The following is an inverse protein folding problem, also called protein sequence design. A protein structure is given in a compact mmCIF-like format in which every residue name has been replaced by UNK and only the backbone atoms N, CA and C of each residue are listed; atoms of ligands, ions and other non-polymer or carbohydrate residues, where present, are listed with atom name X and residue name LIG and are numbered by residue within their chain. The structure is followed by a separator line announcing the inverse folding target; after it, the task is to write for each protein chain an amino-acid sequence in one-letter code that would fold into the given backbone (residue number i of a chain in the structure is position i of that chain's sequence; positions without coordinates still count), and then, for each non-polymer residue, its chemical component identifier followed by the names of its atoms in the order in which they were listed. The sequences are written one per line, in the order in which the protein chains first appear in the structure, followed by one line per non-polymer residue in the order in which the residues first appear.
data_IF_284910906529
#
_entry.id   IF_284910906529
#
_cell.length_a   1.000
_cell.length_b   1.000
_cell.length_c   1.000
_cell.angle_alpha   90.00
_cell.angle_beta   90.00
_cell.angle_gamma   90.00
#
_symmetry.space_group_name_H-M   'P 1'
#
loop_
_entity.id
_entity.type
_entity.pdbx_description
1 polymer ?
#
# COMPACT_ATOMS: atom_id res chain seq x y z
N UNK A 1 -14.86 30.69 -1.21
CA UNK A 1 -13.62 29.94 -0.83
C UNK A 1 -13.02 30.49 0.27
N UNK A 2 -12.87 29.06 1.42
CA UNK A 2 -12.40 29.72 2.81
C UNK A 2 -10.72 29.38 2.43
N UNK A 3 -10.12 31.10 2.56
CA UNK A 3 -9.12 30.81 2.97
C UNK A 3 -7.78 29.80 3.99
N UNK A 4 -7.42 29.11 3.97
CA UNK A 4 -6.64 28.01 4.49
C UNK A 4 -5.87 28.60 4.26
N UNK A 5 -4.93 29.05 6.04
CA UNK A 5 -3.47 28.93 5.84
C UNK A 5 -2.76 28.47 5.42
N UNK A 6 -1.30 28.59 5.22
CA UNK A 6 -0.55 27.35 4.80
C UNK A 6 -0.45 26.31 5.78
N UNK A 7 -0.30 26.89 7.31
CA UNK A 7 -0.02 25.83 8.16
C UNK A 7 -1.09 24.79 8.19
N UNK A 8 -2.21 25.18 8.09
CA UNK A 8 -3.77 24.26 8.17
C UNK A 8 -3.96 23.43 7.11
N UNK A 9 -2.73 24.41 5.78
CA UNK A 9 -3.22 23.05 4.54
C UNK A 9 -1.77 21.95 4.99
N UNK A 10 -0.97 22.27 5.06
CA UNK A 10 -0.06 21.19 5.73
C UNK A 10 -0.13 20.62 6.86
N UNK A 11 -0.82 20.78 7.57
CA UNK A 11 -1.17 20.16 8.79
C UNK A 11 -2.17 19.25 8.38
N UNK A 12 -3.37 19.27 7.33
CA UNK A 12 -3.90 18.98 7.16
C UNK A 12 -3.69 17.91 6.19
N UNK A 13 -2.60 18.27 5.09
CA UNK A 13 -1.98 17.06 4.49
C UNK A 13 -1.62 16.27 5.18
N UNK A 14 -0.19 16.33 6.28
CA UNK A 14 0.10 15.63 7.15
C UNK A 14 -1.00 14.42 7.66
N UNK A 15 -1.94 14.66 8.51
CA UNK A 15 -2.85 13.92 9.07
C UNK A 15 -3.82 13.34 8.14
N UNK A 16 -4.27 13.76 6.89
CA UNK A 16 -5.00 13.00 6.22
C UNK A 16 -4.65 12.56 5.25
N UNK A 17 -3.44 12.35 4.28
CA UNK A 17 -2.78 11.59 3.26
C UNK A 17 -1.72 10.84 4.19
N UNK A 18 -0.75 11.60 4.81
CA UNK A 18 0.42 11.00 5.35
C UNK A 18 0.50 10.07 6.34
N UNK A 19 -0.60 10.47 7.15
CA UNK A 19 -0.44 9.47 8.23
C UNK A 19 -2.37 8.94 8.23
N UNK A 20 -2.66 8.52 7.07
CA UNK A 20 -4.03 7.58 6.54
C UNK A 20 -5.27 8.13 7.14
N UNK A 21 -5.29 9.28 8.01
CA UNK A 21 -6.60 9.29 8.73
C UNK A 21 -7.59 9.41 7.84
N UNK A 22 -7.98 10.39 6.32
CA UNK A 22 -8.61 10.12 5.44
C UNK A 22 -9.16 9.04 5.21
N UNK A 23 -8.07 8.07 4.61
CA UNK A 23 -9.03 6.63 4.31
C UNK A 23 -9.31 5.41 5.79
N UNK A 24 -8.41 5.75 6.76
CA UNK A 24 -8.64 5.19 8.23
C UNK A 24 -10.54 5.38 8.54
N UNK A 25 -10.68 7.00 8.22
CA UNK A 25 -12.44 7.14 8.77
C UNK A 25 -12.93 6.30 7.76
N UNK A 26 -12.84 6.09 6.87
CA UNK A 26 -13.70 5.36 5.50
C UNK A 26 -13.60 3.86 5.56
N UNK A 27 -12.99 3.17 6.64
CA UNK A 27 -12.52 2.11 6.94
C UNK A 27 -11.02 1.42 5.61
N UNK A 28 -10.43 2.12 5.47
CA UNK A 28 -9.75 1.50 4.60
C UNK A 28 -8.43 1.69 4.51
N UNK A 29 -7.58 0.33 4.83
CA UNK A 29 -6.29 0.34 5.50
C UNK A 29 -5.39 0.08 4.23
N UNK A 30 -4.14 -0.10 4.47
CA UNK A 30 -2.82 -0.42 3.89
C UNK A 30 -2.61 0.30 2.76
N UNK A 31 -3.48 1.25 2.47
CA UNK A 31 -3.40 2.55 1.58
C UNK A 31 -2.02 3.46 1.51
N UNK A 32 -1.63 3.64 2.97
CA UNK A 32 -0.34 4.42 3.12
C UNK A 32 0.48 3.66 4.55
N UNK A 33 1.50 3.07 3.99
CA UNK A 33 1.89 2.17 5.30
C UNK A 33 3.09 2.72 5.74
N UNK A 34 3.72 3.72 4.75
CA UNK A 34 4.97 4.39 5.28
C UNK A 34 5.03 6.30 4.70
N UNK A 35 5.57 6.81 5.31
CA UNK A 35 5.39 7.98 4.88
C UNK A 35 6.86 8.72 4.15
N UNK A 36 6.60 8.03 2.64
CA UNK A 36 7.39 7.92 1.59
C UNK A 36 7.43 9.20 1.03
N UNK A 37 6.56 9.67 1.43
CA UNK A 37 6.40 11.02 0.32
C UNK A 37 6.20 12.47 1.51
N UNK A 38 6.70 12.28 2.87
CA UNK A 38 6.30 13.18 3.54
C UNK A 38 7.51 14.42 3.82
N UNK A 39 8.85 13.92 2.58
CA UNK A 39 9.80 15.41 2.49
C UNK A 39 9.40 16.82 3.04
N UNK A 40 8.29 16.83 2.03
CA UNK A 40 7.75 18.12 1.95
C UNK A 40 7.01 18.95 3.02
N UNK A 41 6.60 17.95 3.91
CA UNK A 41 5.92 18.53 5.01
C UNK A 41 7.34 18.52 6.06
N UNK A 42 8.31 17.62 6.02
CA UNK A 42 9.54 18.22 7.08
C UNK A 42 10.26 19.62 6.57
N UNK A 43 10.67 19.84 4.64
CA UNK A 43 10.67 20.50 4.70
C UNK A 43 10.25 22.10 5.04
N UNK A 44 8.79 22.13 5.05
CA UNK A 44 8.17 22.93 5.49
C UNK A 44 7.91 23.31 7.27
N UNK A 45 7.96 22.46 7.80
CA UNK A 45 8.17 22.26 9.13
C UNK A 45 9.18 22.76 10.49
N UNK A 46 10.62 22.27 9.07
CA UNK A 46 11.78 22.34 9.95
C UNK A 46 12.49 23.63 9.71
N UNK A 47 11.75 24.68 9.06
CA UNK A 47 12.47 25.65 9.07
C UNK A 47 13.80 26.16 8.40
N UNK A 48 14.58 24.72 8.29
CA UNK A 48 15.50 24.49 7.45
C UNK A 48 16.15 25.57 5.80
N UNK A 49 14.86 25.36 4.99
CA UNK A 49 14.55 26.32 4.12
C UNK A 49 13.60 27.10 3.78
N UNK A 50 13.34 28.11 4.05
CA UNK A 50 12.33 29.16 4.24
C UNK A 50 12.20 29.59 2.99
N UNK A 51 12.71 29.70 2.56
CA UNK A 51 12.42 30.20 0.57
C UNK A 51 12.09 29.30 0.03
N UNK A 52 11.82 27.93 0.29
CA UNK A 52 11.95 26.99 -0.57
C UNK A 52 10.30 26.64 -0.14
N UNK A 53 9.46 26.97 1.07
CA UNK A 53 8.18 26.43 1.68
C UNK A 53 7.45 27.44 0.80
N UNK A 54 7.39 28.70 0.57
CA UNK A 54 6.55 29.03 -0.26
C UNK A 54 6.37 28.60 -1.87
N UNK A 55 7.16 28.18 -2.08
CA UNK A 55 7.18 27.57 -3.72
C UNK A 55 6.26 26.18 -3.58
N UNK A 56 6.86 25.60 -2.55
CA UNK A 56 6.36 23.88 -2.39
C UNK A 56 4.51 24.29 -2.31
N UNK A 57 4.14 25.14 -1.05
CA UNK A 57 2.72 25.64 -0.84
C UNK A 57 2.06 25.94 -2.22
N UNK A 58 2.48 26.69 -2.92
CA UNK A 58 2.15 27.35 -3.77
C UNK A 58 2.24 26.36 -4.65
N UNK A 59 2.97 25.52 -5.14
CA UNK A 59 2.30 24.08 -5.94
C UNK A 59 1.80 23.21 -5.87
N UNK A 60 1.66 22.78 -3.80
CA UNK A 60 0.86 22.00 -3.76
C UNK A 60 -0.38 22.71 -4.11
N UNK A 61 -1.04 24.03 -3.45
CA UNK A 61 -2.25 24.45 -4.13
C UNK A 61 -2.71 24.42 -5.18
N UNK A 62 -1.59 25.02 -6.08
CA UNK A 62 -2.06 24.81 -7.61
C UNK A 62 -2.52 23.66 -8.05
N UNK A 63 -1.82 22.44 -7.32
CA UNK A 63 -2.34 21.09 -7.66
C UNK A 63 -3.68 20.22 -7.46
N UNK A 64 -4.17 20.94 -5.83
CA UNK A 64 -5.46 20.99 -5.37
C UNK A 64 -6.30 21.65 -5.87
N UNK A 65 -6.01 22.19 -6.32
CA UNK A 65 -6.97 23.70 -7.30
C UNK A 65 -7.11 23.08 -8.52
N UNK A 66 -6.39 22.15 -9.63
CA UNK A 66 -6.53 21.44 -10.75
C UNK A 66 -7.36 19.91 -10.44
N UNK A 67 -7.23 19.37 -9.48
CA UNK A 67 -7.81 18.37 -8.81
C UNK A 67 -9.46 18.23 -8.83
N UNK A 68 -9.51 19.24 -7.86
CA UNK A 68 -10.67 20.04 -7.55
C UNK A 68 -11.56 19.90 -8.58
N UNK A 69 -10.84 20.17 -10.08
CA UNK A 69 -11.70 20.82 -11.19
C UNK A 69 -12.21 18.95 -12.21
N UNK A 70 -11.62 18.13 -11.56
CA UNK A 70 -12.05 17.00 -11.86
C UNK A 70 -13.13 16.68 -11.02
N UNK A 71 -14.30 15.75 -11.61
CA UNK A 71 -15.38 14.66 -10.96
C UNK A 71 -15.12 13.48 -11.09
N UNK A 72 -15.31 13.09 -9.66
CA UNK A 72 -14.76 11.27 -9.37
C UNK A 72 -15.63 10.96 -10.31
N UNK A 73 -17.06 10.94 -10.94
CA UNK A 73 -17.46 10.20 -12.01
C UNK A 73 -16.62 10.18 -13.43
N UNK A 74 -15.84 11.17 -13.42
CA UNK A 74 -14.98 10.62 -14.73
C UNK A 74 -13.76 9.73 -14.09
N UNK A 75 -13.58 9.39 -13.39
CA UNK A 75 -12.79 8.56 -13.19
C UNK A 75 -13.10 6.76 -12.85
N UNK A 76 -14.40 6.32 -13.32
CA UNK A 76 -15.34 5.13 -13.36
C UNK A 76 -14.40 4.73 -13.89
N UNK A 77 -14.47 3.29 -13.10
CA UNK A 77 -13.27 2.41 -13.28
C UNK A 77 -13.48 1.14 -14.48
N UNK A 78 -14.37 1.52 -15.91
CA UNK A 78 -14.27 1.28 -16.82
C UNK A 78 -12.77 2.46 -17.27
N UNK A 79 -12.71 3.09 -17.68
CA UNK A 79 -11.62 4.35 -17.87
C UNK A 79 -10.24 4.72 -17.40
N UNK A 80 -10.27 4.16 -16.20
CA UNK A 80 -9.04 4.45 -15.46
C UNK A 80 -7.44 3.61 -15.18
N UNK A 81 -7.66 2.52 -16.28
CA UNK A 81 -6.59 1.55 -16.18
C UNK A 81 -5.28 2.09 -17.09
N UNK A 82 -5.60 3.45 -17.94
CA UNK A 82 -4.72 3.83 -18.77
C UNK A 82 -4.27 5.50 -18.21
N UNK A 83 -4.87 6.05 -17.46
CA UNK A 83 -4.18 7.11 -17.17
C UNK A 83 -3.49 7.01 -16.30
N UNK A 84 -3.20 6.70 -15.21
CA UNK A 84 -2.23 6.75 -14.13
C UNK A 84 -1.07 6.37 -14.49
N UNK A 85 -0.99 5.06 -15.68
CA UNK A 85 -0.18 4.37 -16.54
C UNK A 85 0.74 5.65 -17.25
N UNK A 86 -0.11 6.40 -17.93
CA UNK A 86 0.39 7.38 -18.88
C UNK A 86 0.79 8.67 -17.65
N UNK A 87 0.16 9.09 -17.04
CA UNK A 87 0.56 10.08 -15.97
C UNK A 87 1.92 9.60 -15.50
N UNK A 88 2.52 8.57 -14.70
CA UNK A 88 4.07 7.86 -14.57
C UNK A 88 4.79 7.65 -15.82
N UNK A 89 4.47 7.16 -16.60
CA UNK A 89 5.50 7.08 -17.55
C UNK A 89 6.10 8.74 -18.06
N UNK A 90 4.85 9.78 -18.08
CA UNK A 90 5.05 10.93 -18.46
C UNK A 90 6.22 11.87 -17.54
N UNK A 91 5.73 11.52 -16.02
CA UNK A 91 6.19 12.23 -14.89
C UNK A 91 7.79 11.63 -14.85
N UNK A 92 8.08 10.48 -14.70
CA UNK A 92 9.25 9.51 -14.63
C UNK A 92 9.94 9.54 -15.49
N UNK A 93 11.41 9.98 -15.76
CA UNK A 93 12.11 9.52 -17.02
C UNK A 93 12.44 8.61 -17.32
N UNK A 94 12.60 8.01 -18.69
CA UNK A 94 12.35 6.50 -18.97
C UNK A 94 14.16 6.20 -18.60
N UNK A 95 14.88 7.33 -18.69
CA UNK A 95 16.34 6.81 -17.81
C UNK A 95 16.60 6.28 -16.84
N UNK A 96 15.46 6.82 -15.63
CA UNK A 96 15.04 6.25 -14.34
C UNK A 96 14.45 4.95 -14.07
N UNK A 97 13.31 5.14 -15.24
CA UNK A 97 12.29 3.81 -14.99
C UNK A 97 13.27 2.55 -15.26
N UNK A 98 14.29 2.88 -16.22
CA UNK A 98 15.12 1.53 -16.86
C UNK A 98 16.14 1.10 -15.74
N UNK A 99 16.65 2.08 -14.95
CA UNK A 99 17.88 1.93 -14.22
C UNK A 99 16.99 1.15 -12.69
N UNK A 100 15.83 1.21 -12.84
CA UNK A 100 14.45 0.66 -11.66
C UNK A 100 14.43 -0.84 -12.32
N UNK A 101 14.39 -0.71 -13.39
CA UNK A 101 13.82 -2.27 -14.09
C UNK A 101 12.70 -1.94 -13.95
N UNK A 102 11.60 -0.95 -14.68
CA UNK A 102 10.27 -0.33 -14.65
C UNK A 102 9.70 -0.73 -15.72
N UNK A 103 9.96 -1.98 -16.33
CA UNK A 103 8.85 -2.20 -17.74
C UNK A 103 7.88 -2.42 -17.30
N UNK A 104 6.63 -1.62 -18.02
CA UNK A 104 5.19 -1.78 -18.20
C UNK A 104 4.80 -2.81 -19.05
N UNK A 105 4.07 -3.64 -18.39
CA UNK A 105 3.88 -5.05 -18.90
C UNK A 105 2.44 -4.16 -20.20
N UNK A 106 2.43 -4.64 -21.78
CA UNK A 106 1.36 -4.32 -22.44
C UNK A 106 0.25 -4.93 -21.88
N UNK A 107 -1.55 -4.09 -22.37
CA UNK A 107 -2.49 -4.62 -21.70
C UNK A 107 -2.47 -6.14 -23.01
N UNK A 108 -2.48 -6.06 -24.01
CA UNK A 108 -2.15 -7.51 -24.71
C UNK A 108 -1.72 -8.77 -24.24
N UNK A 109 -1.00 -8.47 -23.88
CA UNK A 109 0.18 -9.37 -23.31
C UNK A 109 -0.18 -9.62 -21.73
N UNK A 110 -1.25 -8.81 -20.86
CA UNK A 110 -1.62 -9.16 -19.38
C UNK A 110 -3.02 -10.59 -20.18
N UNK A 111 -3.92 -10.26 -21.02
CA UNK A 111 -4.94 -10.58 -21.30
C UNK A 111 -4.20 -11.96 -22.05
N UNK A 112 -3.41 -12.07 -23.14
CA UNK A 112 -2.66 -13.38 -23.21
C UNK A 112 -2.41 -14.47 -22.32
N UNK A 113 -1.75 -14.01 -21.20
CA UNK A 113 -1.03 -14.30 -20.03
C UNK A 113 -2.61 -15.09 -19.17
N UNK A 114 -3.40 -14.28 -19.13
CA UNK A 114 -4.87 -14.88 -18.09
C UNK A 114 -5.71 -15.80 -19.05
N UNK A 115 -5.76 -15.25 -20.21
CA UNK A 115 -6.50 -16.55 -21.41
C UNK A 115 -6.08 -17.65 -20.61
N UNK A 116 -4.13 -18.37 -20.31
CA UNK A 116 -4.11 -19.74 -20.35
C UNK A 116 -3.90 -20.10 -18.78
N UNK A 117 -5.00 -19.28 -17.66
CA UNK A 117 -5.70 -19.60 -16.05
C UNK A 117 -6.64 -20.27 -16.59
N UNK A 118 -6.34 -21.54 -15.83
CA UNK A 118 -7.56 -22.92 -15.95
C UNK A 118 -8.16 -22.01 -14.55
N UNK A 119 -9.55 -22.41 -14.75
CA UNK A 119 -10.30 -22.38 -13.41
C UNK A 119 -11.66 -20.86 -13.33
N UNK A 120 -12.57 -20.91 -12.33
CA UNK A 120 -13.30 -19.74 -12.54
C UNK A 120 -12.33 -18.73 -11.04
N UNK A 121 -12.08 -17.33 -12.22
CA UNK A 121 -11.44 -16.51 -11.43
C UNK A 121 -11.80 -16.14 -10.18
N UNK A 122 -13.02 -15.73 -9.54
CA UNK A 122 -13.44 -15.56 -8.43
C UNK A 122 -13.21 -16.53 -7.10
N UNK A 123 -12.48 -17.83 -7.97
CA UNK A 123 -12.93 -18.97 -6.68
C UNK A 123 -11.28 -19.52 -6.83
N UNK A 124 -10.25 -18.47 -7.27
CA UNK A 124 -8.91 -18.69 -7.57
C UNK A 124 -8.32 -17.82 -6.62
N UNK A 125 -7.02 -17.78 -6.12
CA UNK A 125 -5.94 -16.26 -5.79
C UNK A 125 -4.80 -16.29 -6.69
N UNK A 126 -4.74 -15.01 -6.23
CA UNK A 126 -3.97 -14.58 -7.54
C UNK A 126 -2.67 -14.16 -6.63
N UNK A 127 -1.51 -13.83 -6.77
CA UNK A 127 -0.25 -13.27 -6.47
C UNK A 127 0.60 -12.83 -7.23
N UNK A 128 0.41 -11.78 -7.69
CA UNK A 128 1.51 -10.40 -8.40
C UNK A 128 2.44 -10.68 -7.47
N UNK A 129 4.02 -10.67 -7.88
CA UNK A 129 4.96 -10.67 -6.92
C UNK A 129 6.11 -9.44 -7.50
N UNK A 130 5.62 -8.87 -8.44
CA UNK A 130 6.46 -7.57 -8.95
C UNK A 130 5.23 -6.93 -10.08
N UNK A 131 4.28 -6.16 -8.79
CA UNK A 131 2.83 -5.94 -9.57
C UNK A 131 3.29 -4.41 -10.13
N UNK A 132 4.52 -3.27 -10.30
CA UNK A 132 4.33 -2.32 -10.94
C UNK A 132 3.09 -1.69 -10.51
N UNK A 133 2.12 -0.84 -11.62
CA UNK A 133 1.36 0.02 -11.39
C UNK A 133 0.20 -1.00 -11.63
N UNK A 134 -0.05 -2.02 -11.02
CA UNK A 134 -1.09 -3.40 -11.01
C UNK A 134 -1.94 -3.61 -12.21
N UNK A 135 -0.90 -3.69 -13.50
CA UNK A 135 -1.66 -4.36 -14.37
C UNK A 135 -2.41 -5.45 -14.94
N UNK A 136 -1.58 -6.33 -14.38
CA UNK A 136 -2.49 -7.99 -14.00
C UNK A 136 -3.20 -7.63 -12.78
N UNK A 137 -3.14 -7.34 -11.82
CA UNK A 137 -4.11 -6.98 -10.91
C UNK A 137 -5.43 -6.64 -11.20
N UNK A 138 -5.19 -5.21 -11.80
CA UNK A 138 -6.66 -4.93 -12.53
C UNK A 138 -7.39 -6.03 -13.78
N UNK A 139 -6.42 -6.63 -14.80
CA UNK A 139 -7.02 -6.91 -15.65
C UNK A 139 -8.17 -8.28 -14.59
N UNK A 140 -7.37 -8.71 -13.65
CA UNK A 140 -7.65 -9.90 -13.19
C UNK A 140 -8.86 -9.41 -12.27
N UNK A 141 -9.26 -8.62 -11.46
CA UNK A 141 -10.50 -8.09 -10.71
C UNK A 141 -11.51 -7.50 -11.70
N UNK A 142 -10.89 -7.04 -12.82
CA UNK A 142 -11.69 -7.27 -14.14
C UNK A 142 -12.37 -8.70 -14.48
N UNK A 143 -11.67 -9.57 -14.45
CA UNK A 143 -12.18 -11.16 -14.82
C UNK A 143 -13.21 -11.58 -13.78
N UNK A 144 -13.36 -11.03 -12.45
CA UNK A 144 -13.60 -11.88 -11.31
C UNK A 144 -14.75 -10.97 -11.56
N UNK A 145 -15.04 -10.05 -11.62
CA UNK A 145 -15.94 -9.07 -11.49
C UNK A 145 -16.82 -9.31 -12.65
N UNK A 146 -16.51 -10.02 -14.08
CA UNK A 146 -17.07 -10.47 -15.50
C UNK A 146 -18.19 -12.07 -14.98
N UNK A 147 -17.35 -12.54 -14.13
CA UNK A 147 -17.57 -13.65 -13.93
C UNK A 147 -18.44 -14.20 -12.76
N UNK A 148 -18.31 -13.07 -11.44
CA UNK A 148 -19.16 -13.61 -10.22
C UNK A 148 -20.92 -12.78 -10.31
N UNK A 149 -21.50 -13.46 -9.74
CA UNK A 149 -22.61 -13.38 -8.90
C UNK A 149 -22.56 -13.01 -7.70
N UNK A 150 -22.04 -12.65 -7.07
CA UNK A 150 -21.49 -12.24 -5.77
C UNK A 150 -21.76 -10.80 -5.52
N UNK A 151 -22.65 -9.96 -4.41
CA UNK A 151 -22.98 -9.14 -3.79
C UNK A 151 -22.08 -8.15 -3.74
N UNK A 152 -21.67 -6.70 -3.77
CA UNK A 152 -21.46 -5.80 -3.84
C UNK A 152 -20.31 -5.76 -2.84
N UNK A 153 -20.95 -6.18 -1.43
CA UNK A 153 -19.97 -6.95 -0.16
C UNK A 153 -19.10 -7.98 -0.59
N UNK A 154 -19.35 -9.23 -0.92
CA UNK A 154 -18.77 -10.19 -0.99
C UNK A 154 -18.08 -10.49 -2.20
N UNK A 155 -18.34 -9.30 -3.12
CA UNK A 155 -17.90 -9.44 -4.66
C UNK A 155 -16.23 -8.68 -4.05
N UNK A 156 -16.67 -7.61 -2.81
CA UNK A 156 -15.29 -6.79 -2.71
C UNK A 156 -14.34 -7.10 -1.72
N UNK A 157 -15.14 -8.26 -0.82
CA UNK A 157 -14.37 -8.83 0.44
C UNK A 157 -13.29 -9.95 -0.46
N UNK A 158 -13.74 -11.47 -1.58
CA UNK A 158 -13.69 -11.95 -2.67
C UNK A 158 -12.31 -11.12 -3.24
N UNK A 159 -12.30 -9.98 -3.54
CA UNK A 159 -10.85 -9.31 -4.32
C UNK A 159 -10.29 -9.16 -3.42
N UNK A 160 -10.00 -8.24 -2.68
CA UNK A 160 -8.88 -8.24 -1.33
C UNK A 160 -8.61 -9.13 -0.59
N UNK A 161 -9.23 -10.35 -0.58
CA UNK A 161 -8.71 -11.51 0.26
C UNK A 161 -7.98 -12.42 -0.84
N UNK A 162 -8.05 -12.58 -2.24
CA UNK A 162 -7.56 -13.06 -3.20
C UNK A 162 -6.47 -12.65 -4.12
N UNK A 163 -6.87 -11.36 -4.67
CA UNK A 163 -5.85 -10.55 -5.35
C UNK A 163 -4.98 -9.93 -4.81
N UNK A 164 -3.48 -10.19 -4.71
CA UNK A 164 -2.43 -9.81 -3.63
C UNK A 164 -0.92 -9.14 -5.05
N UNK A 165 -0.57 -7.91 -3.98
CA UNK A 165 0.17 -7.49 -5.46
C UNK A 165 1.34 -7.32 -4.21
N UNK A 166 2.95 -7.41 -4.67
CA UNK A 166 4.02 -6.94 -3.98
C UNK A 166 4.75 -6.00 -5.41
N UNK A 167 5.76 -5.32 -4.88
CA UNK A 167 6.91 -4.42 -5.42
C UNK A 167 7.99 -4.15 -4.78
N UNK A 168 8.35 -4.00 -4.77
CA UNK A 168 10.11 -3.41 -4.31
C UNK A 168 9.93 -1.93 -4.39
N UNK A 169 9.58 -1.20 -5.22
CA UNK A 169 9.44 0.18 -6.08
C UNK A 169 8.28 1.50 -4.94
N UNK A 170 8.65 1.82 -4.01
CA UNK A 170 7.65 2.01 -3.02
C UNK A 170 6.52 3.49 -4.15
N UNK A 171 7.02 4.06 -4.92
CA UNK A 171 6.34 4.61 -5.83
C UNK A 171 5.30 3.78 -6.68
N UNK A 172 5.42 2.49 -7.50
CA UNK A 172 4.92 1.38 -8.39
C UNK A 172 3.73 1.32 -7.38
N UNK A 173 4.44 1.00 -5.57
CA UNK A 173 3.38 0.47 -5.04
C UNK A 173 2.03 1.05 -4.66
N UNK A 174 2.38 2.67 -4.48
CA UNK A 174 1.51 3.71 -4.33
C UNK A 174 0.28 3.64 -5.10
N UNK A 175 1.23 3.93 -6.62
CA UNK A 175 0.26 3.82 -7.86
C UNK A 175 -0.63 2.33 -8.13
N UNK A 176 -0.36 1.47 -7.55
CA UNK A 176 -0.61 0.09 -7.77
C UNK A 176 -2.10 0.37 -6.57
N UNK A 177 -1.78 0.82 -5.20
CA UNK A 177 -3.07 1.05 -4.70
C UNK A 177 -4.28 2.46 -4.84
N UNK A 178 -3.63 3.57 -5.85
CA UNK A 178 -4.22 4.14 -5.97
C UNK A 178 -5.67 3.34 -7.35
N UNK A 179 -4.78 3.06 -7.95
CA UNK A 179 -5.13 1.56 -9.06
C UNK A 179 -6.15 1.12 -8.55
N UNK A 180 -6.10 0.26 -7.40
CA UNK A 180 -6.81 -0.57 -7.33
C UNK A 180 -7.77 0.00 -6.18
N UNK A 181 -7.86 1.03 -5.35
CA UNK A 181 -9.23 1.80 -5.06
C UNK A 181 -10.01 2.18 -5.70
N UNK A 182 -9.48 2.44 -7.05
CA UNK A 182 -10.15 3.23 -7.86
C UNK A 182 -11.25 1.98 -8.95
N UNK A 183 -10.18 0.45 -9.06
CA UNK A 183 -11.32 -0.05 -9.87
C UNK A 183 -12.07 -1.19 -8.92
N UNK A 184 -12.23 -0.88 -7.32
CA UNK A 184 -13.23 -0.78 -6.52
C UNK A 184 -13.85 0.03 -5.94
N UNK A 185 -14.12 1.06 -6.77
CA UNK A 185 -14.45 2.37 -6.47
C UNK A 185 -15.97 2.57 -5.89
N UNK A 186 -16.98 1.64 -6.77
CA UNK A 186 -18.60 1.78 -7.21
C UNK A 186 -18.70 0.68 -6.03
N UNK A 187 -17.81 -0.79 -5.79
CA UNK A 187 -18.11 -1.77 -4.54
C UNK A 187 -18.52 -0.81 -3.25
N UNK A 188 -17.13 -0.62 -3.27
CA UNK A 188 -16.81 0.52 -1.79
C UNK A 188 -18.15 1.58 -1.97
N UNK A 189 -18.15 2.20 -3.02
CA UNK A 189 -19.58 3.16 -2.61
C UNK A 189 -21.04 2.23 -2.25
N UNK A 190 -21.44 1.19 -2.55
CA UNK A 190 -22.37 0.27 -2.58
C UNK A 190 -22.11 -0.64 -1.08
N UNK A 191 -20.97 -1.00 -0.57
CA UNK A 191 -20.45 -1.18 0.75
C UNK A 191 -20.25 0.04 2.09
N UNK A 192 -20.46 0.60 2.24
CA UNK A 192 -20.21 1.64 2.94
C UNK A 192 -19.82 0.95 4.47
N UNK A 193 -18.34 1.56 4.86
CA UNK A 193 -18.24 1.19 6.41
C UNK A 193 -17.66 0.18 6.66
N UNK A 194 -17.35 -0.76 5.26
CA UNK A 194 -16.42 -2.14 5.42
C UNK A 194 -15.48 -2.35 5.68
N UNK A 195 -14.86 -2.98 6.46
CA UNK A 195 -13.46 -2.90 6.88
C UNK A 195 -12.88 -3.57 4.95
N UNK A 196 -11.63 -2.66 4.62
CA UNK A 196 -11.02 -2.80 3.21
C UNK A 196 -8.96 -3.29 3.68
N UNK A 197 -9.05 -3.92 3.48
CA UNK A 197 -7.53 -3.95 3.81
C UNK A 197 -6.70 -4.06 2.09
N UNK A 198 -5.85 -2.99 1.72
CA UNK A 198 -5.74 -3.48 0.18
C UNK A 198 -4.13 -3.98 0.37
N UNK A 199 -4.39 -4.96 -0.87
CA UNK A 199 -3.41 -6.16 -0.32
C UNK A 199 -2.56 -5.80 -1.56
N UNK A 200 -1.74 -4.64 -1.05
CA UNK A 200 -0.65 -4.32 -2.17
C UNK A 200 0.48 -4.12 -1.08
N UNK A 201 1.30 -4.50 -1.64
CA UNK A 201 2.60 -4.35 -0.34
C UNK A 201 3.66 -3.87 -0.90
N UNK A 202 4.53 -3.49 -0.04
CA UNK A 202 6.36 -3.17 -0.50
C UNK A 202 6.80 -4.06 -0.25
N UNK A 203 7.53 -4.89 -0.76
CA UNK A 203 8.16 -6.39 -0.49
C UNK A 203 8.79 -6.82 -1.15
N UNK A 204 10.41 -7.25 -1.09
CA UNK A 204 10.86 -8.14 -2.26
C UNK A 204 10.57 -9.50 -1.93
N UNK A 205 9.88 -9.91 -3.71
CA UNK A 205 9.95 -11.01 -3.67
C UNK A 205 10.79 -12.25 -3.76
N UNK A 206 11.82 -11.85 -4.30
CA UNK A 206 12.95 -12.73 -3.87
C UNK A 206 13.10 -12.98 -2.34
N UNK A 207 13.32 -12.29 -1.93
CA UNK A 207 13.75 -12.39 -0.55
C UNK A 207 12.27 -12.89 0.52
N UNK A 208 12.58 -14.38 0.53
CA UNK A 208 11.68 -15.12 1.51
C UNK A 208 12.23 -15.67 2.77
N UNK A 209 11.62 -15.68 3.86
CA UNK A 209 12.52 -15.86 5.02
C UNK A 209 12.37 -17.11 4.87
N UNK A 210 13.86 -18.15 5.29
CA UNK A 210 13.95 -19.30 5.07
C UNK A 210 13.35 -20.13 6.77
N UNK A 211 12.70 -20.93 6.65
CA UNK A 211 12.80 -21.72 8.11
C UNK A 211 14.05 -22.07 7.96
N UNK A 212 14.72 -22.23 9.56
CA UNK A 212 15.51 -22.89 9.72
C UNK A 212 16.10 -24.21 9.71
N UNK A 213 17.24 -24.60 8.70
CA UNK A 213 17.09 -26.11 8.58
C UNK A 213 17.31 -26.87 9.80
N UNK A 214 17.53 -26.35 10.91
CA UNK A 214 17.67 -27.20 12.24
C UNK A 214 16.55 -27.33 13.10
N UNK A 215 15.31 -26.31 13.20
CA UNK A 215 14.47 -26.06 13.69
C UNK A 215 13.32 -25.26 12.98
N UNK A 216 12.38 -26.06 12.66
CA UNK A 216 11.01 -25.85 11.84
C UNK A 216 9.87 -24.59 13.01
N UNK A 217 10.31 -24.47 14.40
CA UNK A 217 9.91 -23.50 15.13
C UNK A 217 9.93 -22.40 14.98
N UNK A 218 10.97 -21.77 14.43
CA UNK A 218 10.94 -20.26 14.06
C UNK A 218 11.73 -20.29 12.33
N UNK A 219 11.75 -18.81 12.18
CA UNK A 219 11.91 -18.34 11.24
C UNK A 219 12.79 -17.17 11.43
N UNK A 220 13.63 -17.26 10.72
CA UNK A 220 14.84 -15.76 10.19
C UNK A 220 14.44 -15.54 9.41
N UNK A 221 14.16 -13.99 9.70
CA UNK A 221 14.29 -12.90 9.16
C UNK A 221 15.89 -11.95 9.10
N UNK A 222 16.56 -12.15 7.84
CA UNK A 222 18.11 -11.39 7.62
C UNK A 222 17.32 -9.88 7.19
N UNK A 223 17.45 -8.96 7.75
CA UNK A 223 17.56 -7.28 7.24
C UNK A 223 18.91 -6.75 7.40
N UNK A 224 19.24 -6.81 5.50
CA UNK A 224 20.92 -6.26 5.31
C UNK A 224 21.25 -4.78 5.65
N UNK A 225 21.77 -4.43 6.26
CA UNK A 225 22.27 -3.34 6.31
C UNK A 225 23.86 -3.01 5.68
N UNK A 226 24.26 -1.78 5.68
CA UNK A 226 25.29 -0.98 4.84
C UNK A 226 26.66 -1.72 6.40
N UNK A 227 26.28 -1.56 7.65
CA UNK A 227 26.95 -2.08 8.92
C UNK A 227 27.17 -3.30 9.26
N UNK A 228 25.97 -4.04 9.26
CA UNK A 228 25.88 -5.51 9.67
C UNK A 228 24.43 -5.78 9.28
N UNK A 229 24.32 -7.21 8.61
CA UNK A 229 23.18 -8.16 8.68
C UNK A 229 22.20 -8.50 9.95
N UNK A 230 21.45 -7.59 10.21
CA UNK A 230 20.48 -7.71 11.47
C UNK A 230 19.93 -8.83 11.22
N UNK A 231 19.99 -10.09 12.15
CA UNK A 231 19.04 -10.99 12.09
C UNK A 231 17.36 -10.79 13.13
N UNK A 232 16.40 -11.35 12.77
CA UNK A 232 15.25 -11.13 13.54
C UNK A 232 15.10 -12.52 13.43
N UNK A 233 14.68 -13.30 14.27
CA UNK A 233 14.25 -15.08 14.72
C UNK A 233 12.82 -14.76 15.29
N UNK A 234 11.89 -14.91 14.38
CA UNK A 234 10.94 -15.33 15.18
C UNK A 234 10.13 -16.46 14.85
N UNK A 235 8.88 -16.87 16.07
CA UNK A 235 8.17 -18.33 16.20
C UNK A 235 7.59 -18.32 14.81
N UNK A 236 7.25 -19.86 14.23
CA UNK A 236 6.70 -19.52 13.19
C UNK A 236 5.50 -19.66 13.09
N UNK A 237 4.96 -19.98 14.54
CA UNK A 237 3.36 -19.11 15.26
C UNK A 237 3.12 -17.68 14.78
N UNK A 238 3.87 -16.97 15.00
CA UNK A 238 3.75 -15.70 14.99
C UNK A 238 3.90 -15.24 13.43
N UNK A 239 4.62 -15.84 12.49
CA UNK A 239 4.91 -15.65 11.08
C UNK A 239 3.99 -16.32 10.27
N UNK A 240 2.80 -16.81 10.69
CA UNK A 240 1.76 -17.42 9.90
C UNK A 240 0.34 -16.34 10.21
N UNK A 241 0.71 -15.86 11.41
CA UNK A 241 -0.68 -14.97 11.74
C UNK A 241 -0.49 -13.97 11.71
N UNK A 242 -1.03 -12.72 10.57
CA UNK A 242 -0.87 -11.40 10.17
C UNK A 242 -1.21 -10.63 11.43
N UNK A 243 -2.60 -11.09 12.08
CA UNK A 243 -3.21 -10.50 13.18
C UNK A 243 -1.92 -10.15 14.35
N UNK A 244 -1.21 -11.42 14.61
CA UNK A 244 -0.49 -11.48 15.43
C UNK A 244 1.25 -10.57 15.20
N UNK A 245 1.56 -10.83 14.34
CA UNK A 245 2.88 -9.84 13.72
C UNK A 245 2.44 -8.81 14.18
N UNK A 246 1.22 -8.23 13.47
CA UNK A 246 0.63 -6.54 13.70
C UNK A 246 0.72 -6.30 15.01
N UNK A 247 0.03 -7.08 15.97
CA UNK A 247 0.11 -6.44 17.30
C UNK A 247 1.28 -6.78 17.91
N UNK A 248 2.58 -7.78 17.65
CA UNK A 248 4.09 -7.32 18.31
C UNK A 248 4.76 -6.29 17.41
N UNK A 249 4.54 -5.92 16.29
CA UNK A 249 5.26 -4.95 15.68
C UNK A 249 4.55 -3.55 16.32
N UNK A 250 3.24 -3.68 16.18
CA UNK A 250 2.29 -2.32 16.85
C UNK A 250 3.28 -2.00 18.10
N UNK A 251 3.30 -2.88 18.86
CA UNK A 251 3.86 -2.98 20.30
C UNK A 251 5.08 -2.24 20.49
N UNK A 252 5.68 -3.24 20.11
CA UNK A 252 7.40 -2.61 19.71
C UNK A 252 7.80 -1.27 19.42
N UNK A 253 7.01 -0.72 18.11
CA UNK A 253 7.18 0.50 17.57
C UNK A 253 6.12 1.25 18.33
N UNK A 254 5.08 1.16 19.53
CA UNK A 254 5.14 2.23 20.63
C UNK A 254 6.47 2.14 21.39
N UNK A 255 6.66 1.23 22.26
CA UNK A 255 7.98 0.54 22.82
C UNK A 255 8.88 1.51 22.46
N UNK A 256 9.74 1.79 21.50
CA UNK A 256 10.70 2.36 20.66
C UNK A 256 10.52 3.98 20.59
N UNK A 257 8.94 4.05 20.24
CA UNK A 257 8.83 5.47 20.28
C UNK A 257 8.68 6.43 21.12
N UNK A 258 8.47 5.49 22.80
CA UNK A 258 8.33 6.06 23.59
C UNK A 258 9.46 5.73 24.75
N UNK A 259 10.79 5.17 24.29
CA UNK A 259 11.98 4.98 24.77
C UNK A 259 11.71 3.90 26.06
N UNK A 260 10.37 3.06 26.00
CA UNK A 260 10.33 2.39 26.99
C UNK A 260 11.30 1.12 27.25
N UNK A 261 11.31 0.53 28.99
CA UNK A 261 11.99 -0.88 29.20
C UNK A 261 11.48 -2.41 28.31
N UNK A 262 12.53 -2.91 27.57
CA UNK A 262 12.17 -3.99 27.20
C UNK A 262 11.04 -5.03 28.17
N UNK A 263 11.22 -4.73 29.47
CA UNK A 263 10.51 -5.84 30.28
C UNK A 263 8.77 -5.26 29.90
N UNK A 264 8.08 -3.81 29.77
CA UNK A 264 7.26 -3.27 29.25
C UNK A 264 6.47 -4.11 27.95
N UNK A 265 7.68 -3.90 27.01
CA UNK A 265 7.27 -4.35 25.43
C UNK A 265 6.83 -5.76 26.10
N UNK A 266 7.33 -7.00 26.59
CA UNK A 266 6.61 -8.19 26.93
C UNK A 266 5.89 -8.38 27.83
N UNK A 267 5.72 -7.69 28.77
CA UNK A 267 4.28 -7.21 28.92
C UNK A 267 2.78 -6.79 28.50
N UNK A 268 3.42 -6.04 27.46
CA UNK A 268 2.37 -5.91 26.55
C UNK A 268 1.99 -6.72 25.21
N UNK A 269 2.83 -7.97 24.82
CA UNK A 269 3.11 -9.00 24.09
C UNK A 269 1.94 -9.61 25.01
N UNK A 270 2.21 -10.30 26.03
CA UNK A 270 1.76 -11.09 27.08
C UNK A 270 0.17 -11.09 27.13
N UNK A 271 -0.04 -9.49 27.43
CA UNK A 271 -1.68 -8.95 27.57
C UNK A 271 -2.34 -9.17 26.64
N UNK A 272 -1.91 -8.71 25.30
CA UNK A 272 -2.62 -8.90 24.09
C UNK A 272 -2.19 -10.42 23.41
N UNK A 273 -2.18 -11.04 24.04
CA UNK A 273 -1.75 -12.64 24.20
C UNK A 273 -1.34 -12.99 22.00
N UNK A 274 -0.32 -12.07 22.14
CA UNK A 274 0.25 -11.81 20.87
C UNK A 274 1.83 -13.10 21.00
N UNK A 275 2.02 -13.26 22.54
CA UNK A 275 2.69 -14.85 22.44
C UNK A 275 2.06 -15.44 23.76
N UNK A 276 2.66 -16.60 23.87
CA UNK A 276 2.29 -17.54 25.15
C UNK A 276 3.25 -17.98 25.98
N UNK A 277 3.53 -17.68 27.29
CA UNK A 277 4.47 -18.31 27.80
C UNK A 277 4.81 -19.81 28.36
#
# INVERSE_FOLDING_TARGET
AVSVSDYELISMLDLDIERSQLYTRANIHGFVEEPLFSWYIDACTSNVYPEVVNDIVTSLKEVLIKLSLYQMEDLSHAQTNDVLKRFYQNIVPQVLRKSLGEFYTPDWLVDVTLDKVEGQFDELKFLDPTCGSASFLLAIIKRIRECSNLSAVDLLQRITQNVWGFDLNPLAVQTARVNYLIALSDLIAEAPGIHIEIPILLADAIYAPAPDEGDTSVVNYVIGSNVADLTITLPTVLSQSRDRLDTVFSIMGECVENDMEPVRMIDGLLVHNAITV
#
